data_IF_863272358849
#
_entry.id   IF_863272358849
#
_cell.length_a   1.000
_cell.length_b   1.000
_cell.length_c   1.000
_cell.angle_alpha   90.00
_cell.angle_beta   90.00
_cell.angle_gamma   90.00
#
_symmetry.space_group_name_H-M   'P 1'
#
loop_
_entity.id
_entity.type
_entity.pdbx_description
1 polymer ?
#
# COMPACT_ATOMS: atom_id res chain seq x y z
N UNK A 1 12.42 14.57 -44.29
CA UNK A 1 12.32 15.35 -46.17
C UNK A 1 11.91 14.46 -46.61
N UNK A 2 12.65 12.81 -47.13
CA UNK A 2 12.43 12.52 -48.53
C UNK A 2 11.10 11.69 -48.02
N UNK A 3 9.86 10.90 -47.21
CA UNK A 3 9.17 10.55 -46.76
C UNK A 3 7.98 11.16 -46.99
N UNK A 4 8.12 13.00 -46.77
CA UNK A 4 7.22 13.91 -47.16
C UNK A 4 7.36 14.35 -48.96
N UNK A 5 7.98 13.91 -49.66
CA UNK A 5 8.25 14.52 -51.20
C UNK A 5 7.49 13.33 -51.39
N UNK A 6 7.80 11.89 -51.11
CA UNK A 6 7.18 11.18 -52.26
C UNK A 6 5.71 10.75 -51.90
N UNK A 7 5.24 11.31 -50.45
CA UNK A 7 3.72 11.80 -50.54
C UNK A 7 3.45 12.63 -50.76
N UNK A 8 3.72 13.71 -51.42
CA UNK A 8 3.22 14.79 -51.98
C UNK A 8 2.79 14.43 -53.76
N UNK A 9 4.03 13.76 -54.52
CA UNK A 9 4.12 13.39 -55.49
C UNK A 9 3.55 12.04 -55.37
N UNK A 10 2.90 11.41 -54.67
CA UNK A 10 1.86 10.04 -54.72
C UNK A 10 0.70 10.68 -55.14
N UNK A 11 0.00 11.78 -54.15
CA UNK A 11 -1.13 12.65 -54.33
C UNK A 11 -1.28 13.30 -55.53
N UNK A 12 -0.25 14.06 -56.12
CA UNK A 12 -0.35 14.76 -57.44
C UNK A 12 -0.64 13.60 -58.28
N UNK A 13 0.42 12.15 -58.68
CA UNK A 13 -0.47 11.40 -59.68
C UNK A 13 -1.85 10.71 -59.41
N UNK A 14 -2.24 10.71 -58.02
CA UNK A 14 -3.78 10.25 -57.82
C UNK A 14 -4.81 11.66 -58.43
N UNK A 15 -4.25 12.90 -58.55
CA UNK A 15 -5.32 14.03 -58.99
C UNK A 15 -5.15 14.07 -60.10
N UNK A 16 -3.82 13.26 -60.82
CA UNK A 16 -3.45 13.49 -62.76
C UNK A 16 -4.16 12.37 -63.01
N UNK A 17 -5.25 11.33 -62.21
CA UNK A 17 -5.54 10.43 -62.55
C UNK A 17 -4.72 9.12 -63.10
N UNK A 18 -3.35 9.21 -62.70
CA UNK A 18 -2.24 7.95 -63.25
C UNK A 18 -2.27 7.31 -61.96
N UNK A 19 -2.93 6.13 -61.56
CA UNK A 19 -3.70 5.28 -60.49
C UNK A 19 -2.58 4.39 -60.20
N UNK A 20 -1.75 3.78 -61.35
CA UNK A 20 -0.43 2.91 -61.46
C UNK A 20 0.21 3.42 -60.25
N UNK A 21 0.86 5.03 -60.81
CA UNK A 21 2.20 5.48 -60.33
C UNK A 21 1.83 5.92 -58.70
N UNK A 22 0.33 6.25 -58.51
CA UNK A 22 0.38 6.65 -57.93
C UNK A 22 0.35 5.66 -56.22
N UNK A 23 -0.60 3.85 -56.97
CA UNK A 23 -0.20 2.92 -56.34
C UNK A 23 0.84 2.61 -56.15
N UNK A 24 1.99 2.74 -57.18
CA UNK A 24 3.46 2.53 -56.91
C UNK A 24 4.34 3.40 -56.08
N UNK A 25 4.06 4.61 -55.51
CA UNK A 25 4.55 5.63 -55.13
C UNK A 25 4.23 5.75 -53.60
N UNK A 26 2.45 5.60 -53.23
CA UNK A 26 2.10 4.85 -51.98
C UNK A 26 2.91 3.63 -51.44
N UNK A 27 3.07 2.77 -52.43
CA UNK A 27 3.70 1.61 -51.72
C UNK A 27 5.36 1.57 -51.50
N UNK A 28 5.97 2.60 -52.13
CA UNK A 28 7.37 2.87 -51.77
C UNK A 28 7.57 3.64 -50.75
N UNK A 29 6.96 4.89 -50.37
CA UNK A 29 6.53 5.73 -49.57
C UNK A 29 6.13 4.37 -47.98
N UNK A 30 5.63 3.28 -47.91
CA UNK A 30 5.27 2.89 -46.99
C UNK A 30 6.36 1.64 -46.58
N UNK A 31 7.03 0.98 -47.97
CA UNK A 31 8.24 -0.02 -47.27
C UNK A 31 9.29 1.30 -46.70
N UNK A 32 9.55 2.35 -46.96
CA UNK A 32 10.24 3.17 -46.57
C UNK A 32 9.96 3.62 -45.14
N UNK A 33 8.65 3.45 -44.91
CA UNK A 33 8.20 3.61 -43.54
C UNK A 33 7.04 2.93 -42.90
N UNK A 34 7.75 1.60 -42.73
CA UNK A 34 6.67 0.69 -42.00
C UNK A 34 6.22 0.86 -40.89
N UNK A 35 4.75 0.68 -41.09
CA UNK A 35 3.49 0.95 -39.64
C UNK A 35 4.89 0.46 -38.51
N UNK A 36 4.17 1.41 -37.83
CA UNK A 36 5.18 1.10 -36.39
C UNK A 36 4.38 0.07 -35.35
N UNK A 37 5.01 -0.80 -35.17
CA UNK A 37 4.67 -1.91 -34.49
C UNK A 37 4.86 -1.20 -32.86
N UNK A 38 3.42 -0.88 -32.01
CA UNK A 38 3.86 0.31 -31.03
C UNK A 38 4.56 -0.66 -29.37
N UNK A 39 3.80 -2.04 -29.64
CA UNK A 39 4.55 -2.77 -28.59
C UNK A 39 6.24 -3.23 -28.69
N UNK A 40 6.32 -3.77 -30.32
CA UNK A 40 7.59 -4.13 -30.64
C UNK A 40 8.64 -2.55 -29.99
N UNK A 41 8.59 -1.19 -30.60
CA UNK A 41 9.28 -0.28 -30.58
C UNK A 41 9.10 -0.12 -29.10
N UNK A 42 8.04 -0.06 -28.09
CA UNK A 42 8.48 0.29 -26.76
C UNK A 42 9.21 -0.66 -26.30
N UNK A 43 9.21 -2.18 -26.55
CA UNK A 43 10.35 -2.86 -26.22
C UNK A 43 11.71 -2.40 -26.20
N UNK A 44 12.20 -2.18 -27.73
CA UNK A 44 12.72 -1.65 -28.15
C UNK A 44 13.65 -0.46 -27.24
N UNK A 45 12.82 0.44 -27.21
CA UNK A 45 13.23 1.83 -26.86
C UNK A 45 13.50 1.53 -25.05
N UNK A 46 13.12 0.45 -24.47
CA UNK A 46 13.04 -0.03 -23.27
C UNK A 46 14.60 -0.49 -23.04
N UNK A 47 14.80 -1.81 -23.82
CA UNK A 47 16.37 -1.96 -24.01
C UNK A 47 17.53 -0.31 -24.57
N UNK A 48 16.91 -0.14 -25.22
CA UNK A 48 17.70 1.30 -25.72
C UNK A 48 18.28 2.29 -24.95
N UNK A 49 17.08 2.89 -23.56
CA UNK A 49 17.02 3.32 -22.52
C UNK A 49 18.49 2.70 -21.02
N UNK A 50 17.99 1.27 -21.56
CA UNK A 50 19.00 0.46 -19.86
C UNK A 50 20.15 0.34 -20.39
N UNK A 51 20.54 0.57 -22.05
CA UNK A 51 21.67 0.54 -22.74
C UNK A 51 22.15 1.69 -21.90
N UNK A 52 21.25 3.01 -22.83
CA UNK A 52 22.29 4.49 -22.90
C UNK A 52 20.57 5.41 -21.99
N UNK A 53 20.92 5.79 -20.83
CA UNK A 53 19.75 6.23 -20.05
C UNK A 53 19.85 7.86 -20.47
N UNK A 54 21.11 8.65 -20.96
CA UNK A 54 20.99 9.76 -21.63
C UNK A 54 20.66 10.21 -22.71
N UNK A 55 19.99 9.15 -23.37
CA UNK A 55 19.67 9.50 -24.84
C UNK A 55 18.46 9.58 -24.93
N UNK A 56 17.90 11.34 -25.60
CA UNK A 56 16.14 11.40 -25.65
C UNK A 56 16.33 10.77 -26.80
N UNK A 57 16.56 10.27 -27.74
CA UNK A 57 15.89 9.31 -29.00
C UNK A 57 14.82 8.39 -28.80
N UNK A 58 15.37 7.33 -27.94
CA UNK A 58 14.67 6.33 -27.16
C UNK A 58 13.22 6.74 -26.68
N UNK A 59 13.40 7.89 -25.64
CA UNK A 59 12.19 8.42 -25.11
C UNK A 59 11.41 8.99 -25.91
N UNK A 60 11.94 9.59 -26.94
CA UNK A 60 10.98 10.20 -28.00
C UNK A 60 10.15 8.86 -29.16
N UNK A 61 10.63 8.37 -29.37
CA UNK A 61 10.26 6.66 -29.76
C UNK A 61 9.14 6.31 -29.01
N UNK A 62 9.63 5.75 -28.10
CA UNK A 62 8.60 5.51 -26.39
C UNK A 62 7.27 5.99 -26.56
N UNK A 63 7.58 7.60 -26.28
CA UNK A 63 6.45 8.26 -26.24
C UNK A 63 5.59 8.64 -27.53
N UNK A 64 6.15 8.43 -28.67
CA UNK A 64 5.45 8.24 -30.00
C UNK A 64 4.37 6.99 -29.77
N UNK A 65 5.46 5.96 -29.61
CA UNK A 65 4.53 4.98 -29.47
C UNK A 65 3.33 4.47 -28.44
N UNK A 66 3.85 4.97 -27.47
CA UNK A 66 2.25 5.19 -26.19
C UNK A 66 1.28 5.87 -26.27
N UNK A 67 1.51 7.23 -27.39
CA UNK A 67 0.10 7.94 -28.25
C UNK A 67 -0.58 6.85 -28.83
N UNK A 68 0.28 6.27 -29.71
CA UNK A 68 -0.35 5.47 -30.76
C UNK A 68 -1.52 4.26 -29.66
N UNK A 69 -0.70 4.19 -28.72
CA UNK A 69 -1.82 2.98 -27.97
C UNK A 69 -2.71 3.80 -26.98
N UNK A 70 -2.84 4.99 -27.14
CA UNK A 70 -3.79 5.54 -25.56
C UNK A 70 -3.15 5.70 -24.43
N UNK A 71 -1.63 5.50 -24.79
CA UNK A 71 -1.55 5.22 -22.89
C UNK A 71 -0.76 6.90 -22.43
N UNK A 72 -1.72 7.33 -22.55
CA UNK A 72 -1.73 8.71 -22.49
C UNK A 72 -0.33 9.85 -21.40
N UNK A 73 -0.70 9.01 -20.58
CA UNK A 73 0.25 9.06 -19.12
C UNK A 73 1.70 8.92 -19.46
N UNK A 74 1.81 7.77 -19.70
CA UNK A 74 3.30 7.37 -20.37
C UNK A 74 3.87 8.06 -21.34
N UNK A 75 2.98 8.32 -22.36
CA UNK A 75 3.62 9.04 -23.57
C UNK A 75 3.94 10.70 -23.22
N UNK A 76 2.83 11.33 -22.44
CA UNK A 76 3.13 12.78 -21.94
C UNK A 76 4.88 12.66 -20.90
N UNK A 77 4.99 11.68 -20.14
CA UNK A 77 5.89 11.43 -19.24
C UNK A 77 7.56 11.29 -20.28
N UNK A 78 7.47 10.44 -21.12
CA UNK A 78 8.39 10.47 -21.89
C UNK A 78 8.80 11.36 -22.82
N UNK A 79 7.89 12.40 -23.49
CA UNK A 79 8.40 13.52 -24.39
C UNK A 79 8.32 14.56 -23.68
N UNK A 80 8.35 14.65 -22.24
CA UNK A 80 8.73 15.63 -21.41
C UNK A 80 10.00 15.52 -20.86
N UNK A 81 10.40 14.05 -21.00
CA UNK A 81 11.53 13.73 -20.54
C UNK A 81 12.62 13.95 -21.73
N UNK A 82 12.15 14.15 -23.34
CA UNK A 82 12.85 14.62 -24.19
C UNK A 82 13.02 15.97 -24.13
N UNK A 83 11.92 17.00 -23.97
CA UNK A 83 12.16 17.98 -23.99
C UNK A 83 13.26 19.14 -22.78
N UNK A 84 13.60 17.87 -21.68
CA UNK A 84 14.27 18.44 -20.86
C UNK A 84 15.96 17.83 -20.67
N UNK A 85 16.29 16.70 -21.84
CA UNK A 85 17.48 16.15 -22.32
C UNK A 85 17.80 16.74 -23.33
N UNK A 86 17.13 16.93 -24.42
CA UNK A 86 17.41 18.04 -25.70
C UNK A 86 15.78 18.44 -26.31
N UNK A 87 15.91 19.67 -26.41
CA UNK A 87 14.63 20.29 -27.08
C UNK A 87 14.35 19.86 -28.47
N UNK A 88 13.19 18.64 -28.81
CA UNK A 88 13.26 18.65 -29.90
C UNK A 88 11.38 19.21 -30.04
N UNK A 89 11.53 20.15 -31.27
CA UNK A 89 10.38 20.72 -31.74
C UNK A 89 9.00 19.57 -32.16
N UNK A 90 9.42 18.48 -32.92
CA UNK A 90 8.62 17.31 -32.73
C UNK A 90 7.86 17.08 -31.44
N UNK A 91 8.81 16.46 -31.22
CA UNK A 91 8.21 15.76 -29.49
C UNK A 91 7.64 16.75 -28.64
N UNK A 92 7.98 18.65 -28.84
CA UNK A 92 7.27 19.27 -27.96
C UNK A 92 5.61 19.45 -28.54
N UNK A 93 5.28 18.91 -29.88
CA UNK A 93 4.02 19.34 -30.38
C UNK A 93 3.51 18.12 -30.58
N UNK A 94 4.06 17.27 -30.12
CA UNK A 94 3.46 15.87 -29.93
C UNK A 94 2.65 16.05 -27.93
N UNK A 95 3.75 16.54 -27.51
CA UNK A 95 3.53 16.55 -26.49
C UNK A 95 2.29 17.50 -25.54
N UNK A 96 2.06 18.68 -26.08
CA UNK A 96 0.96 19.48 -26.28
C UNK A 96 -0.27 18.59 -26.50
N UNK A 97 0.01 17.81 -27.77
CA UNK A 97 -1.76 17.09 -28.00
C UNK A 97 -1.98 16.35 -26.90
N UNK A 98 -0.93 15.51 -26.62
CA UNK A 98 -1.08 14.10 -25.51
C UNK A 98 -1.40 14.97 -23.64
N UNK A 99 -0.76 15.64 -23.85
CA UNK A 99 -0.75 16.11 -22.10
C UNK A 99 -2.12 16.86 -21.42
N UNK A 100 -3.03 17.15 -22.12
CA UNK A 100 -4.65 17.77 -21.88
C UNK A 100 -5.51 16.47 -21.66
N UNK A 101 -5.04 15.61 -22.25
CA UNK A 101 -5.75 14.07 -22.80
C UNK A 101 -5.47 13.33 -20.97
N UNK A 102 -3.77 13.07 -20.95
CA UNK A 102 -3.25 12.93 -19.83
C UNK A 102 -3.54 13.01 -18.83
N UNK A 103 -3.25 14.49 -18.57
CA UNK A 103 -4.26 14.98 -17.65
C UNK A 103 -5.81 15.36 -16.82
N UNK A 104 -6.28 14.74 -17.76
CA UNK A 104 -7.75 14.47 -17.57
C UNK A 104 -7.94 12.62 -17.14
N UNK A 105 -6.97 12.13 -17.73
CA UNK A 105 -7.09 10.53 -17.64
C UNK A 105 -6.62 10.20 -15.83
N UNK A 106 -5.34 11.24 -15.79
CA UNK A 106 -4.80 11.00 -14.43
C UNK A 106 -5.71 11.49 -12.81
N UNK A 107 -6.24 12.84 -13.36
CA UNK A 107 -7.74 13.50 -12.31
C UNK A 107 -8.72 12.26 -12.53
N UNK A 108 -9.10 11.60 -13.24
CA UNK A 108 -10.00 10.74 -12.85
C UNK A 108 -9.72 9.32 -12.22
N UNK A 109 -8.46 8.69 -12.38
CA UNK A 109 -7.43 7.47 -11.87
C UNK A 109 -7.75 8.06 -10.25
N UNK A 110 -7.00 9.06 -10.50
CA UNK A 110 -7.20 10.07 -8.29
C UNK A 110 -8.33 9.77 -7.79
N UNK A 111 -9.11 10.55 -8.56
CA UNK A 111 -10.79 9.98 -8.28
C UNK A 111 -11.47 8.69 -7.57
N UNK A 112 -11.02 8.34 -8.98
CA UNK A 112 -11.73 6.52 -8.74
C UNK A 112 -11.00 6.07 -7.01
N UNK A 113 -9.34 6.77 -7.41
CA UNK A 113 -8.84 5.82 -6.24
C UNK A 113 -8.95 6.10 -4.95
N UNK A 114 -9.26 7.44 -4.94
CA UNK A 114 -9.55 7.88 -3.54
C UNK A 114 -11.05 7.42 -3.22
N UNK A 115 -11.64 6.74 -3.89
CA UNK A 115 -13.37 6.36 -3.69
C UNK A 115 -13.47 4.82 -3.11
N UNK A 116 -12.19 4.52 -3.83
CA UNK A 116 -11.71 3.17 -3.19
C UNK A 116 -11.41 2.73 -2.19
N UNK A 117 -10.37 3.71 -1.98
CA UNK A 117 -10.05 4.02 -0.50
C UNK A 117 -10.66 4.30 0.84
N UNK A 118 -12.16 4.94 0.42
CA UNK A 118 -12.46 5.97 1.42
C UNK A 118 -13.75 4.65 1.43
N UNK A 119 -14.39 3.99 0.50
CA UNK A 119 -15.25 2.71 1.10
C UNK A 119 -14.37 1.61 1.75
N UNK A 120 -13.07 1.60 1.75
CA UNK A 120 -12.61 0.52 1.93
C UNK A 120 -11.91 0.96 3.58
N UNK A 121 -11.71 2.20 3.83
CA UNK A 121 -11.48 2.34 5.37
C UNK A 121 -13.10 2.32 5.77
N UNK A 122 -14.32 2.80 5.45
CA UNK A 122 -15.50 3.07 5.85
C UNK A 122 -15.88 1.42 5.94
N UNK A 123 -15.23 0.22 5.35
CA UNK A 123 -16.09 -1.00 5.60
C UNK A 123 -15.16 -1.63 6.60
N UNK A 124 -13.93 -1.00 6.99
CA UNK A 124 -13.20 -1.95 8.36
C UNK A 124 -13.57 -0.93 9.03
N UNK A 125 -14.54 0.36 9.35
CA UNK A 125 -14.63 1.55 10.62
C UNK A 125 -15.66 0.42 10.85
N UNK A 126 -17.18 0.20 10.00
CA UNK A 126 -17.91 -0.49 10.43
C UNK A 126 -17.70 -1.83 10.57
N UNK A 127 -16.33 -3.11 10.19
CA UNK A 127 -16.02 -4.32 10.92
C UNK A 127 -15.85 -4.35 11.51
N UNK A 128 -15.21 -2.83 12.10
CA UNK A 128 -14.21 -3.06 13.95
C UNK A 128 -15.71 -3.03 14.72
N UNK A 129 -16.48 -1.97 14.49
CA UNK A 129 -17.62 -1.30 15.41
C UNK A 129 -18.17 -2.50 15.70
N UNK A 130 -18.87 -3.14 14.72
CA UNK A 130 -19.77 -4.62 14.49
C UNK A 130 -19.07 -5.37 14.99
N UNK A 131 -17.62 -5.90 15.69
CA UNK A 131 -17.20 -6.42 16.51
C UNK A 131 -17.12 -6.06 17.82
N UNK A 132 -17.14 -4.85 17.87
CA UNK A 132 -16.96 -4.06 19.39
C UNK A 132 -18.41 -4.37 19.82
N UNK A 133 -19.35 -4.14 19.31
CA UNK A 133 -20.83 -3.85 19.45
C UNK A 133 -20.97 -5.96 20.05
N UNK A 134 -20.99 -6.73 19.34
CA UNK A 134 -20.86 -7.86 19.38
C UNK A 134 -20.34 -8.34 20.41
N UNK A 135 -19.07 -8.06 20.87
CA UNK A 135 -18.24 -8.46 22.05
C UNK A 135 -18.89 -7.52 22.98
N UNK A 136 -19.11 -6.56 22.83
CA UNK A 136 -20.00 -5.87 24.36
C UNK A 136 -21.46 -6.47 24.88
N UNK A 137 -22.21 -6.82 23.72
CA UNK A 137 -23.21 -7.50 23.99
C UNK A 137 -23.44 -9.18 24.31
N UNK A 138 -21.67 -9.70 23.75
CA UNK A 138 -21.39 -11.19 24.62
C UNK A 138 -21.41 -10.79 26.51
N UNK A 139 -20.26 -9.65 26.45
CA UNK A 139 -20.30 -9.74 27.72
C UNK A 139 -21.38 -9.00 28.36
N UNK A 140 -22.45 -8.50 27.92
CA UNK A 140 -23.58 -8.00 29.09
C UNK A 140 -24.20 -9.34 29.13
N UNK A 141 -24.35 -9.99 28.20
CA UNK A 141 -25.07 -11.74 28.42
C UNK A 141 -24.73 -12.37 29.53
N UNK A 142 -23.60 -12.47 29.61
CA UNK A 142 -22.12 -13.26 30.18
C UNK A 142 -22.91 -12.24 31.71
N UNK A 143 -22.37 -10.85 31.83
CA UNK A 143 -22.83 -10.25 32.72
C UNK A 143 -24.17 -10.97 33.64
N UNK A 144 -25.22 -10.84 32.77
CA UNK A 144 -26.75 -11.16 32.98
C UNK A 144 -26.83 -12.45 33.67
N UNK A 145 -26.18 -13.51 32.92
CA UNK A 145 -26.12 -14.88 33.67
C UNK A 145 -25.30 -14.75 34.38
N UNK A 146 -24.31 -14.23 35.16
CA UNK A 146 -23.68 -14.33 36.38
C UNK A 146 -24.30 -13.85 37.50
N UNK A 147 -25.36 -12.36 37.48
CA UNK A 147 -25.63 -11.36 38.03
C UNK A 147 -27.40 -12.96 38.46
N UNK A 148 -27.83 -13.80 37.20
CA UNK A 148 -28.96 -14.73 37.77
C UNK A 148 -28.32 -16.05 38.63
N UNK A 149 -27.11 -15.88 38.00
CA UNK A 149 -26.96 -17.25 38.97
C UNK A 149 -26.28 -16.89 40.09
N UNK A 150 -26.08 -15.45 40.60
CA UNK A 150 -25.58 -15.17 41.81
C UNK A 150 -27.15 -15.10 42.26
N UNK A 151 -28.09 -14.73 42.26
CA UNK A 151 -29.45 -14.61 42.49
C UNK A 151 -30.41 -16.43 42.62
N UNK A 152 -29.72 -16.83 42.13
CA UNK A 152 -29.82 -18.49 42.30
C UNK A 152 -28.90 -19.16 43.35
N UNK A 153 -27.88 -18.67 43.83
CA UNK A 153 -26.27 -19.32 44.06
C UNK A 153 -25.85 -18.44 45.58
N UNK A 154 -26.97 -17.94 46.36
CA UNK A 154 -26.99 -17.71 47.41
C UNK A 154 -26.91 -19.17 48.08
N UNK A 155 -25.77 -19.20 48.26
CA UNK A 155 -25.01 -20.73 49.46
C UNK A 155 -24.12 -20.20 49.89
N UNK A 156 -23.96 -19.92 51.45
CA UNK A 156 -23.49 -19.54 52.07
C UNK A 156 -22.47 -20.73 52.59
N UNK A 157 -21.31 -21.37 52.34
CA UNK A 157 -20.62 -22.29 52.94
C UNK A 157 -19.65 -23.35 52.02
N UNK A 158 -18.43 -22.83 52.86
CA UNK A 158 -17.09 -24.04 52.47
C UNK A 158 -17.08 -25.49 51.54
N UNK A 159 -16.13 -25.14 50.57
CA UNK A 159 -14.82 -26.56 51.32
C UNK A 159 -13.74 -26.05 50.28
N UNK A 160 -12.62 -25.92 50.58
CA UNK A 160 -11.15 -26.59 50.46
C UNK A 160 -10.58 -28.10 50.27
N UNK A 161 -10.75 -28.21 48.76
CA UNK A 161 -10.46 -30.18 48.57
C UNK A 161 -9.54 -30.13 47.60
N UNK A 162 -8.37 -30.35 47.85
CA UNK A 162 -7.21 -31.11 46.98
C UNK A 162 -7.33 -32.11 46.09
N UNK A 163 -6.66 -32.24 45.27
CA UNK A 163 -5.31 -33.25 45.09
C UNK A 163 -5.89 -34.44 44.34
N UNK A 164 -5.79 -34.78 42.95
CA UNK A 164 -5.06 -35.85 41.93
C UNK A 164 -5.59 -37.45 41.96
N UNK A 165 -6.35 -37.51 40.79
CA UNK A 165 -5.15 -38.60 39.82
C UNK A 165 -6.78 -39.62 39.73
N UNK A 166 -7.12 -39.97 38.09
CA UNK A 166 -7.09 -41.07 37.40
C UNK A 166 -7.34 -40.82 35.90
N UNK A 167 -6.48 -41.00 35.07
CA UNK A 167 -6.45 -41.41 33.89
C UNK A 167 -7.88 -41.52 33.03
N UNK A 168 -7.54 -42.32 31.49
CA UNK A 168 -6.76 -41.83 30.24
C UNK A 168 -7.47 -41.40 29.37
N UNK A 169 -6.94 -40.16 28.23
CA UNK A 169 -7.26 -40.37 27.13
C UNK A 169 -7.88 -39.03 26.72
N UNK A 170 -7.68 -37.83 26.68
CA UNK A 170 -8.20 -36.80 26.08
C UNK A 170 -6.96 -35.56 25.51
N UNK A 171 -6.04 -36.07 24.81
CA UNK A 171 -5.91 -34.84 23.26
C UNK A 171 -5.41 -33.47 24.14
N UNK A 172 -3.92 -33.27 24.28
CA UNK A 172 -3.49 -32.58 23.53
C UNK A 172 -4.09 -31.72 22.34
N UNK A 173 -4.01 -30.01 22.67
CA UNK A 173 -4.49 -29.14 22.24
C UNK A 173 -5.02 -27.96 22.72
N UNK A 174 -4.13 -28.10 24.11
CA UNK A 174 -4.85 -26.26 24.73
C UNK A 174 -3.44 -25.28 24.37
N UNK A 175 -3.08 -25.72 23.05
CA UNK A 175 -2.64 -23.99 22.32
C UNK A 175 -3.69 -23.38 21.37
N UNK A 176 -3.77 -22.51 21.97
CA UNK A 176 -5.30 -20.95 21.57
C UNK A 176 -5.88 -20.45 22.22
N UNK A 177 -5.00 -19.20 22.19
CA UNK A 177 -5.01 -17.83 22.19
C UNK A 177 -6.16 -17.17 23.70
N UNK A 178 -5.08 -16.87 24.57
CA UNK A 178 -5.22 -15.59 24.59
C UNK A 178 -5.01 -14.22 23.92
N UNK A 179 -5.81 -14.23 22.79
CA UNK A 179 -5.39 -12.98 21.94
C UNK A 179 -6.05 -11.73 22.05
N UNK A 180 -5.18 -10.71 22.63
CA UNK A 180 -5.09 -9.72 23.13
C UNK A 180 -3.98 -9.01 23.69
N UNK A 181 -2.85 -9.82 23.69
CA UNK A 181 -1.61 -9.24 23.95
C UNK A 181 0.07 -9.55 23.29
N UNK A 182 -0.60 -10.05 22.21
CA UNK A 182 0.18 -10.58 21.04
C UNK A 182 0.27 -9.29 20.12
N UNK A 183 1.91 -9.09 20.56
CA UNK A 183 2.60 -8.08 19.71
C UNK A 183 4.14 -7.25 20.40
N UNK A 184 4.38 -8.10 21.81
CA UNK A 184 5.73 -7.15 22.19
C UNK A 184 6.25 -8.64 22.87
N UNK A 185 7.35 -9.23 22.01
CA UNK A 185 8.60 -9.79 22.37
C UNK A 185 9.16 -9.58 23.26
N UNK A 186 8.67 -10.00 24.60
CA UNK A 186 9.66 -9.96 25.91
C UNK A 186 8.83 -9.45 27.23
N UNK A 187 7.37 -8.99 26.84
CA UNK A 187 6.16 -8.50 27.25
C UNK A 187 5.94 -9.58 29.13
N UNK A 188 6.21 -10.98 28.47
CA UNK A 188 6.02 -12.17 29.40
C UNK A 188 6.86 -11.80 30.17
N UNK A 189 7.93 -11.77 30.19
CA UNK A 189 9.02 -12.42 30.96
C UNK A 189 9.27 -10.44 32.06
N UNK A 190 9.00 -9.31 31.75
CA UNK A 190 8.93 -8.25 32.18
C UNK A 190 7.50 -8.44 33.52
N UNK A 191 6.41 -9.11 32.84
CA UNK A 191 5.57 -9.04 33.82
C UNK A 191 6.02 -10.31 35.02
N UNK A 192 6.70 -11.31 34.55
CA UNK A 192 6.95 -12.12 35.90
C UNK A 192 8.27 -11.18 36.70
N UNK A 193 8.50 -10.58 36.61
CA UNK A 193 9.04 -9.35 37.87
C UNK A 193 8.15 -9.10 38.59
N UNK A 194 8.50 -9.38 40.27
CA UNK A 194 7.43 -9.07 41.10
C UNK A 194 7.89 -7.73 41.86
N UNK A 195 8.71 -7.14 41.49
CA UNK A 195 8.72 -5.77 41.35
C UNK A 195 8.07 -4.55 40.12
N UNK A 196 7.82 -5.30 38.70
CA UNK A 196 6.93 -4.82 37.85
C UNK A 196 5.68 -5.16 37.89
N UNK A 197 5.25 -5.90 38.50
CA UNK A 197 4.12 -6.70 39.01
C UNK A 197 3.12 -5.41 40.14
N UNK A 198 4.59 -4.71 41.16
CA UNK A 198 3.70 -3.90 42.05
C UNK A 198 3.96 -2.64 41.73
N UNK A 199 4.65 -2.24 40.72
CA UNK A 199 4.29 -1.00 39.63
C UNK A 199 3.83 -0.67 38.70
N UNK A 200 2.67 -1.61 37.89
CA UNK A 200 1.85 -2.29 37.23
C UNK A 200 0.44 -2.21 37.85
N UNK A 201 0.42 -2.22 39.14
CA UNK A 201 -0.80 -2.36 40.15
C UNK A 201 -1.11 -1.24 40.72
N UNK A 202 -0.24 0.07 40.19
CA UNK A 202 -0.37 1.16 40.34
C UNK A 202 -1.31 2.15 38.94
N UNK A 203 -2.50 1.92 39.43
CA UNK A 203 -3.20 2.75 38.22
C UNK A 203 -2.28 4.11 37.39
N UNK A 204 -1.58 4.74 38.10
CA UNK A 204 -0.85 6.01 37.26
C UNK A 204 0.34 5.08 36.64
N UNK A 205 0.72 4.96 37.07
CA UNK A 205 1.67 4.08 36.19
C UNK A 205 1.38 2.81 34.96
N UNK A 206 0.62 2.42 35.46
CA UNK A 206 0.17 1.68 34.14
C UNK A 206 -0.52 2.44 32.94
N UNK A 207 -1.09 3.76 33.60
CA UNK A 207 -1.37 4.30 31.95
C UNK A 207 -0.10 4.95 31.57
N UNK A 208 0.78 5.56 32.50
CA UNK A 208 2.04 6.00 31.95
C UNK A 208 2.95 4.97 30.98
N UNK A 209 3.00 3.63 31.33
CA UNK A 209 3.39 2.80 30.70
C UNK A 209 2.67 2.06 29.42
N UNK A 210 1.45 2.39 29.14
CA UNK A 210 0.43 2.30 28.15
C UNK A 210 0.69 3.58 27.18
N UNK A 211 1.15 4.38 27.43
CA UNK A 211 1.27 5.69 26.91
C UNK A 211 2.50 6.12 26.04
N UNK A 212 3.72 5.45 26.80
CA UNK A 212 4.81 5.17 26.02
C UNK A 212 4.88 4.32 25.91
N UNK A 213 4.29 3.35 25.52
CA UNK A 213 4.16 2.19 25.23
C UNK A 213 3.33 2.34 23.36
N UNK A 214 2.64 3.00 23.28
CA UNK A 214 1.86 3.51 22.44
C UNK A 214 2.79 4.99 21.79
N UNK A 215 3.36 5.50 22.10
CA UNK A 215 3.97 6.62 21.77
C UNK A 215 5.18 6.67 22.32
N UNK A 216 6.52 6.68 22.09
CA UNK A 216 7.54 6.53 22.71
C UNK A 216 8.27 8.19 22.84
N UNK A 217 7.87 8.79 22.35
CA UNK A 217 8.36 10.34 22.13
C UNK A 217 7.54 11.07 23.55
N UNK A 218 6.52 10.27 24.55
CA UNK A 218 5.91 10.59 25.73
C UNK A 218 6.52 10.40 26.69
N UNK A 219 7.63 9.18 26.70
CA UNK A 219 8.20 9.44 28.06
C UNK A 219 8.81 10.35 28.27
N UNK A 220 9.15 11.55 27.85
CA UNK A 220 9.53 12.19 28.73
C UNK A 220 8.49 13.57 29.13
N UNK A 221 7.12 13.01 29.36
CA UNK A 221 6.24 13.77 30.46
C UNK A 221 6.34 12.91 31.51
N UNK A 222 7.16 11.80 31.73
CA UNK A 222 6.92 11.01 32.91
C UNK A 222 8.47 10.86 33.64
N UNK A 223 9.49 11.37 33.16
CA UNK A 223 10.45 12.07 33.85
C UNK A 223 10.82 11.93 35.11
N UNK A 224 9.37 12.78 35.81
CA UNK A 224 9.27 13.27 36.64
C UNK A 224 8.64 12.01 38.18
N UNK A 225 7.95 11.46 37.16
CA UNK A 225 8.03 10.09 38.11
C UNK A 225 8.95 9.25 38.00
N UNK A 226 9.47 8.98 39.46
CA UNK A 226 10.30 7.85 39.31
C UNK A 226 10.05 6.11 39.68
N UNK A 227 8.84 6.40 39.63
CA UNK A 227 8.10 4.45 39.10
C UNK A 227 7.99 4.19 37.99
N UNK A 228 7.76 5.45 37.28
CA UNK A 228 7.45 5.22 36.06
C UNK A 228 9.17 4.87 35.01
N UNK A 229 9.68 6.06 35.33
CA UNK A 229 11.23 6.00 34.73
C UNK A 229 11.41 4.53 35.41
N UNK A 230 11.78 3.99 36.62
CA UNK A 230 12.73 2.66 36.73
C UNK A 230 12.03 1.47 35.57
N UNK A 231 10.40 1.85 35.61
CA UNK A 231 9.85 1.00 34.96
C UNK A 231 10.36 0.64 33.41
N UNK A 232 10.19 2.22 32.93
CA UNK A 232 11.01 1.98 31.43
C UNK A 232 12.38 1.54 30.92
N UNK A 233 13.04 2.03 31.83
CA UNK A 233 14.10 1.80 32.37
C UNK A 233 14.97 0.56 32.33
N UNK A 234 13.80 -0.48 33.34
CA UNK A 234 13.84 -1.85 33.31
C UNK A 234 13.50 -2.72 32.01
N UNK A 235 12.34 -1.83 31.64
CA UNK A 235 11.84 -2.61 30.07
C UNK A 235 12.66 -2.50 29.16
N UNK A 236 13.59 -1.39 28.66
CA UNK A 236 14.75 -0.95 27.77
C UNK A 236 15.97 -1.83 28.12
N UNK A 237 16.10 -1.84 29.13
CA UNK A 237 17.17 -3.04 29.32
C UNK A 237 17.03 -4.15 29.31
N UNK A 238 15.77 -4.64 29.28
CA UNK A 238 15.42 -5.70 29.22
C UNK A 238 15.41 -6.63 27.53
N UNK A 239 14.03 -5.66 26.86
CA UNK A 239 14.45 -5.42 25.54
C UNK A 239 15.54 -5.03 24.44
N UNK A 240 16.81 -4.53 25.51
CA UNK A 240 18.28 -3.91 24.29
C UNK A 240 19.04 -4.94 24.58
N UNK A 241 18.99 -6.12 25.10
CA UNK A 241 19.58 -7.50 25.21
C UNK A 241 18.95 -8.70 24.30
N UNK A 242 18.56 -8.28 23.24
CA UNK A 242 18.03 -8.77 22.12
C UNK A 242 18.50 -8.12 20.61
N UNK A 243 19.01 -7.63 20.35
CA UNK A 243 20.19 -6.83 19.40
C UNK A 243 21.66 -7.55 19.44
#
# INVERSE_FOLDING_TARGET
MIISIDKVAAIEALNDGELQKAIDLFTDAIKLNPPLKPNAAIRDCDRAIEINPDSAQPCKWRGKAHSLLGHWEEAAHDLALVCKLDYDEDASATLKEVQPTAEKIAEHRRKCKQKCEEQEIKERIERVKKAREEHERAQRKEEARQQLGAQYGSFPGGFLGGTSGNFPGRMAGMGGDMAGTAGLPGLNEILSDPEVMAAVQDPEVMVAFQDVAQNAANTSEYQSNPTVMNLISKSSAKFGRQA
#
